data_IF_225922117455
#
_entry.id   IF_225922117455
#
_cell.length_a   1.000
_cell.length_b   1.000
_cell.length_c   1.000
_cell.angle_alpha   90.00
_cell.angle_beta   90.00
_cell.angle_gamma   90.00
#
_symmetry.space_group_name_H-M   'P 1'
#
loop_
_entity.id
_entity.type
_entity.pdbx_description
1 polymer ?
#
# COMPACT_ATOMS: atom_id res chain seq x y z
N UNK A 1 -9.87 16.85 6.43
CA UNK A 1 -8.24 17.49 7.06
C UNK A 1 -7.86 16.25 6.14
N UNK A 2 -6.33 17.29 5.83
CA UNK A 2 -5.33 16.65 5.20
C UNK A 2 -3.67 16.43 5.48
N UNK A 3 -3.37 15.68 5.81
CA UNK A 3 -1.70 15.80 6.44
C UNK A 3 -0.36 15.67 5.23
N UNK A 4 0.31 16.06 5.04
CA UNK A 4 1.25 15.95 4.27
C UNK A 4 2.35 16.14 4.98
N UNK A 5 3.48 15.27 4.82
CA UNK A 5 4.72 15.53 5.71
C UNK A 5 5.89 15.00 4.79
N UNK A 6 6.82 15.64 5.13
CA UNK A 6 8.61 15.45 4.43
C UNK A 6 9.67 15.50 5.09
N UNK A 7 10.13 14.63 5.25
CA UNK A 7 11.11 14.58 7.03
C UNK A 7 10.27 14.78 8.17
N UNK A 8 10.50 16.10 8.58
CA UNK A 8 10.38 16.12 10.22
C UNK A 8 9.01 17.28 10.19
N UNK A 9 8.81 18.02 8.57
CA UNK A 9 8.28 18.98 8.50
C UNK A 9 6.54 18.28 8.10
N UNK A 10 6.04 18.66 9.13
CA UNK A 10 4.67 17.85 8.84
C UNK A 10 3.26 19.30 8.57
N UNK A 11 2.54 19.44 7.39
CA UNK A 11 1.39 20.02 7.18
C UNK A 11 0.44 19.66 7.55
N UNK A 12 -0.83 20.15 8.68
CA UNK A 12 -2.24 20.06 8.57
C UNK A 12 -2.89 21.14 8.00
N UNK A 13 -3.80 20.69 6.82
CA UNK A 13 -4.62 21.39 6.08
C UNK A 13 -6.00 20.93 6.84
N UNK A 14 -7.15 21.78 7.25
CA UNK A 14 -8.28 21.69 7.44
C UNK A 14 -9.26 22.64 6.66
N UNK A 15 -9.60 21.67 5.57
CA UNK A 15 -10.24 22.48 4.38
C UNK A 15 -11.43 23.04 4.27
N UNK A 16 -12.26 22.72 5.92
CA UNK A 16 -13.90 23.24 6.29
C UNK A 16 -13.52 24.29 7.10
N UNK A 17 -12.84 24.41 8.21
CA UNK A 17 -11.86 25.36 8.74
C UNK A 17 -10.75 26.42 7.98
N UNK A 18 -10.69 25.78 6.92
CA UNK A 18 -9.82 26.90 6.12
C UNK A 18 -8.73 27.53 6.57
N UNK A 19 -7.96 25.99 7.61
CA UNK A 19 -7.13 26.34 8.63
C UNK A 19 -5.39 25.44 8.35
N UNK A 20 -4.37 26.23 8.18
CA UNK A 20 -3.43 25.22 8.35
C UNK A 20 -2.62 25.49 9.30
N UNK A 21 -2.23 24.47 9.38
CA UNK A 21 -0.98 24.14 10.67
C UNK A 21 0.36 23.36 10.47
N UNK A 22 1.75 23.69 10.64
CA UNK A 22 2.66 23.21 10.88
C UNK A 22 3.24 22.75 11.71
N UNK A 23 3.85 21.48 11.70
CA UNK A 23 4.82 20.94 12.91
C UNK A 23 6.06 20.27 12.38
N UNK A 24 6.92 20.56 13.52
CA UNK A 24 8.18 19.71 13.33
C UNK A 24 8.19 19.01 14.18
N UNK A 25 8.28 17.27 13.76
CA UNK A 25 8.07 15.92 14.64
C UNK A 25 9.04 14.84 14.65
N UNK A 26 9.59 14.15 15.40
CA UNK A 26 10.05 13.39 14.89
C UNK A 26 9.74 12.30 14.06
N UNK A 27 8.39 12.16 14.55
CA UNK A 27 7.59 10.81 13.71
C UNK A 27 6.48 11.19 13.39
N UNK A 28 6.40 11.81 11.80
CA UNK A 28 5.05 12.44 11.30
C UNK A 28 3.79 11.07 11.35
N UNK A 29 3.79 9.90 11.47
CA UNK A 29 2.73 9.16 11.18
C UNK A 29 2.39 9.28 12.86
N UNK A 30 2.87 10.20 14.07
CA UNK A 30 1.84 10.03 15.27
C UNK A 30 0.89 11.40 14.93
N UNK A 31 0.67 12.04 13.79
CA UNK A 31 0.03 13.32 14.12
C UNK A 31 -1.71 12.72 13.44
N UNK A 32 -1.67 11.95 12.31
CA UNK A 32 -2.96 11.86 12.11
C UNK A 32 -3.58 10.63 12.92
N UNK A 33 -2.67 9.83 13.84
CA UNK A 33 -3.03 8.97 15.08
C UNK A 33 -3.69 9.71 16.19
N UNK A 34 -2.71 10.90 16.61
CA UNK A 34 -3.36 12.34 17.44
C UNK A 34 -4.37 12.82 17.21
N UNK A 35 -4.73 13.19 16.37
CA UNK A 35 -5.74 13.67 15.57
C UNK A 35 -7.28 12.68 15.62
N UNK A 36 -7.25 11.36 15.67
CA UNK A 36 -8.16 10.37 15.89
C UNK A 36 -7.78 9.37 17.14
N UNK A 37 -7.14 10.02 18.03
CA UNK A 37 -7.59 9.23 19.79
C UNK A 37 -8.37 10.13 20.73
N UNK A 38 -8.90 11.42 19.86
CA UNK A 38 -10.19 11.78 20.43
C UNK A 38 -11.56 11.30 20.22
N UNK A 39 -11.50 10.58 18.82
CA UNK A 39 -12.63 10.60 18.37
C UNK A 39 -13.22 9.11 18.38
N UNK A 40 -14.33 8.72 18.56
CA UNK A 40 -15.24 7.24 18.84
C UNK A 40 -16.06 7.51 17.95
N UNK A 41 -15.97 7.04 16.75
CA UNK A 41 -16.86 6.71 16.12
C UNK A 41 -18.01 6.04 16.03
N UNK A 42 -19.74 5.96 15.82
CA UNK A 42 -20.23 5.31 16.06
C UNK A 42 -20.82 4.57 14.96
N UNK A 43 -20.68 3.50 14.89
CA UNK A 43 -20.45 2.09 14.11
C UNK A 43 -22.35 1.79 14.00
N UNK A 44 -22.62 1.77 13.23
CA UNK A 44 -24.35 1.41 13.14
C UNK A 44 -24.05 -0.29 12.28
N UNK A 45 -25.03 -0.99 12.51
CA UNK A 45 -25.27 -2.49 11.67
C UNK A 45 -25.63 -1.99 10.64
N UNK A 46 -25.72 -1.21 10.19
CA UNK A 46 -26.47 -0.82 8.57
C UNK A 46 -25.39 -0.26 7.97
N UNK A 47 -23.99 -0.67 8.36
CA UNK A 47 -23.13 0.05 7.96
C UNK A 47 -22.61 -1.09 7.10
N UNK A 48 -22.11 -0.96 5.69
CA UNK A 48 -21.04 -2.31 5.14
C UNK A 48 -20.23 -2.45 5.76
N UNK A 49 -19.66 -3.88 5.31
CA UNK A 49 -18.54 -4.70 5.83
C UNK A 49 -17.28 -4.47 5.04
N UNK A 50 -17.06 -3.10 4.65
CA UNK A 50 -16.06 -2.41 3.94
C UNK A 50 -15.51 -0.80 4.42
N UNK A 51 -14.90 -0.44 3.89
CA UNK A 51 -14.07 1.26 4.40
C UNK A 51 -15.33 1.99 4.23
N UNK A 52 -15.80 2.81 5.19
CA UNK A 52 -16.92 2.98 5.24
C UNK A 52 -16.40 5.38 5.58
N UNK A 53 -15.30 5.19 6.12
CA UNK A 53 -15.04 6.74 5.84
C UNK A 53 -13.31 6.49 7.04
N UNK A 54 -12.43 7.49 6.63
CA UNK A 54 -11.45 7.66 7.59
C UNK A 54 -9.99 8.14 6.75
N UNK A 55 -8.57 7.87 7.27
CA UNK A 55 -7.67 8.54 6.14
C UNK A 55 -7.84 7.48 5.40
N UNK A 56 -7.43 8.10 4.24
CA UNK A 56 -6.91 7.31 2.88
C UNK A 56 -5.86 8.20 2.23
N UNK A 57 -4.70 7.46 1.21
CA UNK A 57 -3.05 8.48 1.13
C UNK A 57 -1.98 6.91 0.90
N UNK A 58 -1.36 7.52 1.20
CA UNK A 58 0.07 7.06 1.26
C UNK A 58 1.05 7.01 2.42
N UNK A 59 1.57 6.21 2.19
CA UNK A 59 3.40 5.79 2.99
C UNK A 59 4.29 5.73 2.16
N UNK A 60 5.09 6.63 2.07
CA UNK A 60 6.38 6.44 0.94
C UNK A 60 7.30 5.32 1.93
N UNK A 61 8.52 4.75 0.89
CA UNK A 61 9.09 3.56 1.24
C UNK A 61 9.66 4.45 2.31
N UNK A 62 10.61 6.18 2.31
CA UNK A 62 11.25 6.36 2.86
C UNK A 62 10.78 6.60 4.21
N UNK A 63 9.59 6.25 4.70
CA UNK A 63 8.81 6.23 6.24
C UNK A 63 9.58 5.25 7.03
N UNK A 64 9.78 4.49 6.26
CA UNK A 64 11.26 3.67 7.27
C UNK A 64 11.91 4.36 8.03
N UNK A 65 12.40 5.55 7.97
CA UNK A 65 13.43 6.19 8.41
C UNK A 65 13.02 6.88 9.64
N UNK A 66 11.49 7.05 9.83
CA UNK A 66 10.95 7.90 11.01
C UNK A 66 10.54 6.32 11.77
N UNK A 67 11.18 5.06 11.37
CA UNK A 67 10.47 3.60 12.48
C UNK A 67 11.97 3.12 12.77
N UNK A 68 13.10 2.94 11.76
CA UNK A 68 14.58 2.92 11.97
C UNK A 68 15.41 4.04 12.16
N UNK A 69 15.11 4.85 12.85
CA UNK A 69 16.00 6.44 12.63
C UNK A 69 17.27 5.94 12.86
N UNK A 70 17.98 5.09 14.21
CA UNK A 70 19.49 5.30 14.55
C UNK A 70 20.35 3.91 13.12
N UNK A 71 19.33 3.37 12.42
CA UNK A 71 19.99 2.77 11.34
C UNK A 71 20.34 3.31 9.62
N UNK A 72 18.37 4.08 9.99
CA UNK A 72 18.44 4.63 8.78
C UNK A 72 17.94 6.22 8.86
N UNK A 73 19.02 6.62 9.25
CA UNK A 73 19.35 8.55 9.28
C UNK A 73 18.71 9.22 7.90
N UNK A 74 17.85 10.25 7.97
CA UNK A 74 17.89 10.96 6.56
C UNK A 74 19.06 11.61 6.10
N UNK A 75 19.98 11.95 7.25
CA UNK A 75 20.95 12.50 6.38
C UNK A 75 21.98 11.81 5.69
N UNK A 76 21.72 9.93 5.69
CA UNK A 76 21.77 9.01 4.80
C UNK A 76 20.89 8.27 3.76
N UNK A 77 20.11 9.49 3.53
CA UNK A 77 19.36 9.31 2.22
C UNK A 77 19.95 9.31 1.00
N UNK A 78 20.00 8.37 -0.06
CA UNK A 78 19.50 8.97 -1.69
C UNK A 78 19.07 10.07 -1.86
N UNK A 79 19.56 10.73 -2.65
CA UNK A 79 19.40 11.56 -3.66
C UNK A 79 17.83 12.13 -3.82
N UNK A 80 17.25 13.20 -3.23
CA UNK A 80 15.84 12.82 -3.63
C UNK A 80 15.25 13.82 -5.34
N UNK A 81 15.08 13.28 -6.00
CA UNK A 81 15.05 13.80 -7.12
C UNK A 81 13.51 14.14 -7.75
N UNK A 82 12.79 13.57 -6.81
CA UNK A 82 11.17 13.67 -7.44
C UNK A 82 10.70 14.63 -6.30
N UNK A 83 11.19 15.02 -5.00
CA UNK A 83 10.59 16.00 -4.70
C UNK A 83 9.04 15.45 -3.48
N UNK A 84 8.84 14.48 -3.41
CA UNK A 84 7.68 14.09 -3.21
C UNK A 84 7.15 13.68 -1.86
N UNK A 85 6.02 14.12 -0.94
CA UNK A 85 5.92 13.94 0.49
C UNK A 85 6.42 12.25 0.93
N UNK A 86 6.34 12.74 2.02
CA UNK A 86 7.01 10.72 2.47
C UNK A 86 5.64 10.33 3.33
N UNK A 87 4.49 11.17 3.65
CA UNK A 87 3.26 10.89 3.89
C UNK A 87 2.15 11.74 3.29
N UNK A 88 1.44 11.27 2.66
CA UNK A 88 0.04 12.08 2.18
C UNK A 88 -1.24 11.48 2.36
N UNK A 89 -1.75 12.18 3.55
CA UNK A 89 -2.90 11.53 3.61
C UNK A 89 -4.13 12.28 3.69
N UNK A 90 -5.75 11.91 3.27
CA UNK A 90 -6.96 12.84 3.28
C UNK A 90 -7.68 12.45 4.18
N UNK A 91 -8.02 12.94 5.24
CA UNK A 91 -9.23 12.33 6.11
C UNK A 91 -10.91 12.38 5.20
N UNK A 92 -11.55 11.57 4.66
CA UNK A 92 -13.02 11.46 4.06
C UNK A 92 -13.85 10.90 5.30
N UNK A 93 -14.83 11.95 5.10
CA UNK A 93 -15.49 11.41 5.97
C UNK A 93 -17.36 11.31 4.56
N UNK A 94 -17.02 11.31 3.37
CA UNK A 94 -17.82 11.37 2.60
C UNK A 94 -17.35 10.02 1.63
N UNK A 95 -18.26 8.57 1.74
CA UNK A 95 -17.80 7.95 0.93
C UNK A 95 -18.94 6.66 0.35
N UNK A 96 -18.49 6.69 -0.99
CA UNK A 96 -19.34 5.76 -1.65
C UNK A 96 -18.89 4.31 -1.95
N UNK A 97 -19.67 3.50 -1.21
CA UNK A 97 -19.52 2.12 -1.27
C UNK A 97 -20.39 1.32 -2.39
N UNK A 98 -19.74 0.88 -3.60
CA UNK A 98 -20.49 0.12 -4.60
C UNK A 98 -20.43 -1.40 -4.21
N UNK A 99 -21.70 -1.79 -4.03
CA UNK A 99 -22.29 -3.37 -3.73
C UNK A 99 -22.69 -4.17 -4.83
N UNK A 100 -21.56 -4.87 -5.74
CA UNK A 100 -21.74 -5.09 -6.33
C UNK A 100 -22.28 -6.76 -6.78
N UNK A 101 -22.83 -6.73 -5.33
CA UNK A 101 -23.36 -8.80 -5.40
C UNK A 101 -24.85 -8.15 -4.74
N UNK A 102 -24.97 -6.95 -3.80
CA UNK A 102 -26.21 -6.64 -3.57
C UNK A 102 -27.07 -5.50 -4.75
N UNK A 103 -26.21 -5.00 -5.26
CA UNK A 103 -26.61 -4.28 -6.52
C UNK A 103 -26.59 -2.55 -5.79
N UNK A 104 -26.35 -2.80 -4.74
CA UNK A 104 -26.50 -1.75 -3.64
C UNK A 104 -25.82 -0.66 -3.74
N UNK A 105 -25.59 0.85 -3.14
CA UNK A 105 -24.14 1.81 -3.62
C UNK A 105 -25.05 2.35 -2.07
N UNK A 106 -23.73 2.36 -0.99
CA UNK A 106 -24.02 3.08 0.04
C UNK A 106 -23.43 4.49 0.09
N UNK A 107 -24.40 5.69 0.47
CA UNK A 107 -23.36 6.76 0.69
C UNK A 107 -23.65 7.01 1.98
N UNK A 108 -22.32 7.59 2.71
CA UNK A 108 -21.88 7.81 3.80
C UNK A 108 -21.88 9.33 3.92
N UNK A 109 -21.64 9.87 4.93
CA UNK A 109 -21.33 10.67 5.92
C UNK A 109 -21.35 10.90 6.96
N UNK A 110 -19.60 11.34 7.23
CA UNK A 110 -19.66 11.33 8.96
C UNK A 110 -19.75 12.56 9.47
N UNK A 111 -20.11 12.76 10.39
CA UNK A 111 -20.39 14.02 11.32
C UNK A 111 -19.42 14.09 12.39
N UNK A 112 -18.81 15.09 12.62
CA UNK A 112 -17.93 15.74 13.65
C UNK A 112 -19.01 16.36 14.45
N UNK A 113 -19.08 16.22 15.81
CA UNK A 113 -20.24 16.81 16.80
C UNK A 113 -19.82 17.91 17.20
N UNK A 114 -18.57 17.33 17.91
CA UNK A 114 -18.06 18.72 18.48
C UNK A 114 -17.64 19.89 17.39
N UNK A 115 -17.34 20.05 16.09
CA UNK A 115 -17.55 20.88 15.32
C UNK A 115 -18.99 22.02 15.87
N UNK A 116 -19.93 21.32 15.87
CA UNK A 116 -21.44 22.21 16.55
C UNK A 116 -21.97 22.51 18.24
N UNK A 117 -22.87 23.57 17.63
CA UNK A 117 -23.13 24.11 19.13
C UNK A 117 -24.01 22.90 19.71
N UNK A 118 -24.92 21.84 18.86
CA UNK A 118 -25.72 20.82 19.60
C UNK A 118 -25.67 19.89 18.38
N UNK A 119 -26.59 18.43 19.34
CA UNK A 119 -25.78 17.27 18.13
C UNK A 119 -27.12 17.69 17.10
N UNK A 120 -28.57 18.37 17.38
CA UNK A 120 -29.52 18.51 16.27
C UNK A 120 -28.89 19.81 15.17
N UNK A 121 -27.83 20.37 15.00
CA UNK A 121 -27.32 20.97 14.35
C UNK A 121 -26.23 20.56 13.56
N UNK A 122 -25.48 19.39 13.93
CA UNK A 122 -24.94 18.80 13.69
C UNK A 122 -25.39 17.41 12.80
N UNK A 123 -26.93 16.69 13.21
CA UNK A 123 -27.71 16.06 12.65
C UNK A 123 -27.86 16.99 11.20
N UNK A 124 -28.66 17.87 11.55
CA UNK A 124 -29.35 18.64 10.19
C UNK A 124 -28.51 19.34 9.36
N UNK A 125 -26.73 19.41 9.43
CA UNK A 125 -25.83 20.04 8.36
C UNK A 125 -25.45 19.01 7.89
N UNK A 126 -25.26 17.47 8.33
CA UNK A 126 -25.16 16.29 8.13
C UNK A 126 -26.09 16.00 7.08
N UNK A 127 -27.12 15.74 7.34
CA UNK A 127 -28.34 15.54 6.32
C UNK A 127 -28.02 16.41 5.10
N UNK A 128 -28.27 17.98 5.45
CA UNK A 128 -27.78 18.80 4.04
C UNK A 128 -26.88 18.24 3.28
N UNK A 129 -25.71 17.60 4.04
CA UNK A 129 -24.40 17.39 3.18
C UNK A 129 -24.91 16.31 2.34
N UNK A 130 -25.32 15.08 3.17
CA UNK A 130 -25.68 13.92 2.23
C UNK A 130 -26.85 14.16 1.46
N UNK A 131 -27.58 14.78 1.19
CA UNK A 131 -28.49 14.86 0.54
C UNK A 131 -28.27 16.24 -0.65
N UNK A 132 -27.00 16.68 -0.65
CA UNK A 132 -26.32 17.17 -1.70
C UNK A 132 -25.40 16.10 -1.89
N UNK A 133 -24.28 15.43 -1.65
CA UNK A 133 -23.98 14.13 -2.22
C UNK A 133 -24.88 13.53 -2.83
N UNK A 134 -25.74 13.33 -2.50
CA UNK A 134 -26.62 12.34 -3.29
C UNK A 134 -27.78 12.95 -4.71
N UNK A 135 -27.65 14.35 -4.48
CA UNK A 135 -28.09 14.78 -6.08
C UNK A 135 -26.81 15.06 -6.97
N UNK A 136 -25.88 14.98 -6.11
CA UNK A 136 -24.22 15.06 -7.26
C UNK A 136 -24.33 13.57 -7.89
N UNK A 137 -25.10 12.45 -7.20
CA UNK A 137 -24.91 10.93 -8.09
C UNK A 137 -26.14 11.09 -8.86
N UNK A 138 -27.57 11.34 -8.87
CA UNK A 138 -28.70 11.17 -9.22
C UNK A 138 -27.83 12.11 -10.63
N UNK A 139 -26.97 13.02 -10.42
CA UNK A 139 -27.22 13.98 -11.67
C UNK A 139 -26.68 13.32 -13.12
N UNK A 140 -27.64 13.97 -13.76
CA UNK A 140 -28.31 13.05 -15.24
C UNK A 140 -26.62 13.42 -15.87
N UNK A 141 -26.20 14.57 -15.81
CA UNK A 141 -25.15 15.52 -16.55
C UNK A 141 -23.80 14.15 -16.10
N UNK A 142 -24.21 13.13 -16.80
CA UNK A 142 -22.93 12.22 -16.41
C UNK A 142 -21.48 12.19 -17.57
N UNK A 143 -20.15 12.83 -16.92
CA UNK A 143 -19.36 12.75 -18.12
C UNK A 143 -19.23 11.87 -19.10
N UNK A 144 -19.23 11.95 -20.37
CA UNK A 144 -19.27 10.52 -21.32
C UNK A 144 -17.52 10.38 -21.19
N UNK A 145 -17.65 9.27 -20.89
CA UNK A 145 -16.20 8.53 -20.64
C UNK A 145 -16.69 7.97 -21.99
N UNK A 146 -14.94 8.30 -22.68
CA UNK A 146 -14.61 8.25 -23.96
C UNK A 146 -14.77 6.41 -24.32
N UNK A 147 -15.51 5.66 -24.79
CA UNK A 147 -15.03 4.29 -25.15
C UNK A 147 -13.38 3.83 -25.86
N UNK A 148 -12.76 3.06 -25.15
CA UNK A 148 -11.83 2.70 -25.11
C UNK A 148 -11.81 0.97 -25.35
N UNK A 149 -10.53 0.98 -26.03
CA UNK A 149 -10.06 -0.70 -27.05
C UNK A 149 -8.84 -0.82 -26.33
N UNK A 150 -8.60 -2.04 -25.83
CA UNK A 150 -6.93 -2.31 -25.32
C UNK A 150 -6.85 -3.75 -25.95
N UNK A 151 -5.70 -3.84 -27.10
CA UNK A 151 -5.41 -5.33 -27.29
C UNK A 151 -4.89 -5.46 -26.27
N UNK A 152 -5.14 -7.01 -25.94
CA UNK A 152 -4.65 -7.87 -24.88
C UNK A 152 -3.04 -8.51 -25.71
N UNK A 153 -2.81 -7.62 -26.63
CA UNK A 153 -1.24 -8.54 -26.77
C UNK A 153 -0.28 -8.09 -25.48
N UNK A 154 0.08 -8.94 -24.68
CA UNK A 154 1.17 -9.00 -23.82
C UNK A 154 2.30 -8.94 -24.20
N UNK A 155 2.51 -9.86 -25.98
CA UNK A 155 3.76 -10.22 -26.03
C UNK A 155 4.41 -9.25 -26.75
N UNK A 156 3.70 -8.19 -27.09
CA UNK A 156 4.05 -6.86 -28.19
C UNK A 156 4.60 -5.71 -26.86
N UNK A 157 5.90 -6.25 -26.93
CA UNK A 157 6.91 -5.10 -26.29
C UNK A 157 6.32 -4.04 -26.48
N UNK A 158 5.75 -2.64 -26.02
CA UNK A 158 6.05 -0.80 -26.43
C UNK A 158 7.28 -0.59 -26.43
N UNK A 159 7.76 0.79 -27.25
CA UNK A 159 9.19 0.97 -27.44
C UNK A 159 9.58 0.88 -25.91
N UNK A 160 10.93 0.63 -26.12
CA UNK A 160 11.91 0.45 -25.30
C UNK A 160 12.20 1.84 -24.26
N UNK A 161 12.06 1.53 -23.11
CA UNK A 161 11.85 2.94 -22.10
C UNK A 161 13.45 3.52 -21.92
N UNK A 162 13.52 4.90 -22.60
CA UNK A 162 14.89 5.42 -22.67
C UNK A 162 15.48 6.22 -21.15
N UNK A 163 14.29 6.30 -20.21
CA UNK A 163 14.68 6.89 -19.18
C UNK A 163 14.84 5.95 -17.81
N UNK A 164 16.18 5.44 -17.50
CA UNK A 164 15.97 4.60 -16.42
C UNK A 164 17.06 5.79 -15.17
N UNK A 165 16.87 5.52 -13.92
CA UNK A 165 17.95 5.78 -12.87
C UNK A 165 19.15 4.52 -13.12
N UNK A 166 19.34 4.19 -13.71
CA UNK A 166 20.69 3.15 -13.85
C UNK A 166 20.51 2.89 -15.31
N UNK A 167 22.07 2.27 -15.42
CA UNK A 167 22.27 0.99 -16.63
C UNK A 167 21.74 -0.28 -16.44
N UNK A 168 21.65 -1.31 -17.62
CA UNK A 168 21.94 -2.09 -17.42
C UNK A 168 22.82 -3.10 -16.71
N UNK A 169 24.40 -2.32 -17.15
CA UNK A 169 25.28 -3.07 -16.38
C UNK A 169 26.06 -2.50 -15.32
N UNK A 170 25.24 -1.34 -14.56
CA UNK A 170 24.86 -1.07 -13.53
C UNK A 170 24.49 -1.58 -12.27
N UNK A 171 22.91 -2.55 -13.24
CA UNK A 171 22.03 -3.06 -12.46
C UNK A 171 22.46 -4.71 -12.17
N UNK A 172 23.13 -4.99 -13.62
CA UNK A 172 24.22 -6.01 -13.07
C UNK A 172 25.01 -6.08 -11.66
N UNK A 173 25.85 -5.13 -12.01
CA UNK A 173 27.23 -4.51 -11.00
C UNK A 173 26.20 -4.60 -9.78
N UNK A 174 25.13 -4.39 -9.46
CA UNK A 174 24.65 -4.46 -7.87
C UNK A 174 24.21 -6.01 -7.63
N UNK A 175 23.80 -6.48 -8.68
CA UNK A 175 23.27 -7.90 -8.18
C UNK A 175 24.12 -8.88 -8.05
N UNK A 176 25.52 -8.40 -8.46
CA UNK A 176 27.04 -9.12 -8.22
C UNK A 176 27.33 -8.59 -6.85
N UNK A 177 27.29 -7.62 -6.54
CA UNK A 177 27.39 -6.87 -5.08
C UNK A 177 26.81 -7.57 -3.84
N UNK A 178 25.20 -7.39 -4.44
CA UNK A 178 24.46 -8.42 -3.29
C UNK A 178 24.74 -9.65 -3.03
N UNK A 179 25.33 -10.08 -4.24
CA UNK A 179 25.53 -11.94 -4.10
C UNK A 179 26.61 -12.05 -3.51
N UNK A 180 27.82 -11.26 -3.26
CA UNK A 180 28.33 -11.51 -2.56
C UNK A 180 28.21 -10.64 -0.89
N UNK A 181 28.00 -10.22 -0.51
CA UNK A 181 27.03 -10.30 0.51
C UNK A 181 26.38 -11.30 1.05
N UNK A 182 25.27 -11.57 0.38
CA UNK A 182 24.88 -13.26 0.70
C UNK A 182 26.17 -14.35 0.80
N UNK A 183 26.58 -14.36 0.23
CA UNK A 183 28.16 -15.69 0.20
C UNK A 183 29.00 -15.46 1.72
N UNK A 184 29.14 -13.49 1.80
CA UNK A 184 29.60 -13.24 3.02
C UNK A 184 28.65 -14.07 4.35
N UNK A 185 27.54 -13.96 4.37
CA UNK A 185 26.44 -14.02 5.45
C UNK A 185 25.99 -12.76 5.81
N UNK A 186 25.90 -11.45 5.28
CA UNK A 186 25.66 -9.95 6.00
C UNK A 186 24.36 -10.10 5.73
N UNK A 187 23.35 -10.73 4.68
CA UNK A 187 22.38 -10.91 4.61
C UNK A 187 21.52 -12.38 3.45
N UNK A 188 20.37 -12.17 3.96
CA UNK A 188 19.82 -13.75 3.28
C UNK A 188 19.35 -13.42 1.85
N UNK A 189 19.01 -12.30 1.84
CA UNK A 189 18.21 -11.79 0.36
C UNK A 189 18.33 -10.25 0.46
N UNK A 190 17.89 -9.57 -0.80
CA UNK A 190 17.77 -7.89 -0.63
C UNK A 190 16.69 -8.43 -2.11
N UNK A 191 16.11 -7.22 -2.25
CA UNK A 191 15.15 -6.37 -2.84
C UNK A 191 15.88 -5.27 -4.15
N UNK A 192 16.46 -5.84 -4.73
CA UNK A 192 17.06 -4.57 -5.55
C UNK A 192 16.01 -4.14 -6.86
N UNK A 193 16.06 -2.58 -6.77
CA UNK A 193 14.88 -1.99 -7.63
C UNK A 193 15.59 -0.87 -8.80
N UNK A 194 15.25 -0.82 -10.14
CA UNK A 194 15.37 0.53 -10.48
C UNK A 194 13.68 1.46 -11.12
N UNK A 195 14.29 2.51 -11.31
CA UNK A 195 13.11 3.64 -11.68
C UNK A 195 12.79 3.82 -13.08
N UNK A 196 11.81 3.74 -13.95
CA UNK A 196 12.06 3.70 -15.25
C UNK A 196 10.68 4.95 -15.68
N UNK A 197 10.99 6.05 -16.68
CA UNK A 197 10.25 7.09 -16.86
C UNK A 197 9.96 7.04 -18.26
N UNK A 198 8.58 7.66 -18.60
CA UNK A 198 7.96 7.64 -19.96
C UNK A 198 7.18 9.11 -19.72
N UNK A 199 6.87 10.02 -20.72
CA UNK A 199 5.96 10.96 -20.69
C UNK A 199 5.10 10.44 -21.54
N UNK A 200 3.88 11.16 -21.06
CA UNK A 200 2.96 10.75 -21.59
C UNK A 200 1.79 11.95 -21.81
N UNK A 201 0.88 11.98 -22.58
CA UNK A 201 -0.28 12.99 -22.18
C UNK A 201 -1.51 11.86 -22.15
N UNK A 202 -1.35 10.65 -21.71
CA UNK A 202 -2.16 9.67 -21.70
C UNK A 202 -3.35 10.59 -20.04
N UNK A 203 -4.47 10.81 -19.98
CA UNK A 203 -5.07 10.98 -18.99
C UNK A 203 -4.97 9.57 -17.63
N UNK A 204 -4.48 10.39 -16.73
CA UNK A 204 -4.41 9.15 -15.54
C UNK A 204 -5.55 8.52 -15.42
N UNK A 205 -6.81 8.60 -15.35
CA UNK A 205 -7.47 7.73 -15.10
C UNK A 205 -7.67 6.69 -16.49
N UNK A 206 -7.49 7.55 -17.67
CA UNK A 206 -7.08 6.20 -18.77
C UNK A 206 -6.35 5.25 -18.36
N UNK A 207 -5.20 5.25 -17.59
CA UNK A 207 -3.89 4.88 -17.46
C UNK A 207 -4.59 3.58 -16.36
N UNK A 208 -5.60 3.83 -15.67
CA UNK A 208 -6.23 3.27 -14.20
C UNK A 208 -7.06 2.24 -14.84
N UNK A 209 -8.08 2.83 -16.01
CA UNK A 209 -8.91 2.20 -16.74
C UNK A 209 -7.82 0.65 -17.60
N UNK A 210 -7.28 1.24 -18.19
CA UNK A 210 -6.25 0.42 -18.57
C UNK A 210 -5.67 -1.09 -18.06
N UNK A 211 -5.02 -0.08 -16.94
CA UNK A 211 -4.44 -1.41 -15.76
C UNK A 211 -5.55 -2.30 -15.25
N UNK A 212 -6.90 -1.78 -15.00
CA UNK A 212 -7.53 -2.53 -14.04
C UNK A 212 -8.68 -3.63 -15.56
N UNK A 213 -8.09 -3.50 -16.73
CA UNK A 213 -8.38 -4.54 -17.51
C UNK A 213 -7.05 -5.76 -18.30
N UNK A 214 -5.81 -4.54 -17.76
CA UNK A 214 -5.21 -5.93 -18.32
C UNK A 214 -4.15 -6.73 -17.08
N UNK A 215 -4.54 -6.00 -16.14
CA UNK A 215 -3.51 -6.52 -14.92
C UNK A 215 -4.85 -6.35 -13.61
N UNK A 216 -5.74 -6.94 -13.53
CA UNK A 216 -6.72 -6.88 -12.45
C UNK A 216 -5.94 -7.76 -11.17
N UNK A 217 -5.56 -6.96 -10.02
CA UNK A 217 -5.37 -7.51 -8.89
C UNK A 217 -6.61 -6.99 -7.59
N UNK A 218 -6.43 -7.87 -6.73
CA UNK A 218 -6.96 -7.60 -5.10
C UNK A 218 -7.13 -5.98 -4.69
N UNK A 219 -5.82 -5.42 -5.14
CA UNK A 219 -5.67 -3.79 -4.55
C UNK A 219 -5.56 -2.74 -5.70
N UNK A 220 -6.45 -2.42 -6.46
CA UNK A 220 -6.71 -1.42 -7.20
C UNK A 220 -6.35 0.27 -6.71
N UNK A 221 -5.65 0.92 -7.02
CA UNK A 221 -6.55 2.32 -6.46
C UNK A 221 -5.96 3.54 -7.58
N UNK A 222 -6.55 4.45 -7.68
CA UNK A 222 -6.56 5.71 -8.36
C UNK A 222 -6.92 7.18 -7.30
N UNK A 223 -5.28 6.99 -6.90
CA UNK A 223 -5.30 8.21 -5.72
C UNK A 223 -4.75 9.41 -6.07
N UNK A 224 -5.55 10.98 -6.12
CA UNK A 224 -4.87 11.84 -6.55
C UNK A 224 -4.44 12.33 -5.20
N UNK A 225 -3.10 12.74 -5.36
CA UNK A 225 -2.70 13.24 -4.10
C UNK A 225 -1.68 14.36 -4.37
N UNK A 226 -1.36 15.66 -3.40
CA UNK A 226 -0.30 16.77 -3.57
C UNK A 226 0.68 16.07 -4.28
N UNK A 227 1.16 17.12 -5.60
CA UNK A 227 2.21 16.83 -6.14
C UNK A 227 2.29 15.72 -7.06
N UNK A 228 1.43 14.63 -6.71
CA UNK A 228 1.39 13.30 -7.64
C UNK A 228 0.09 12.50 -7.98
N UNK A 229 -0.30 11.58 -9.09
CA UNK A 229 -1.33 10.54 -9.53
C UNK A 229 -0.72 9.17 -9.20
N UNK A 230 -1.12 8.49 -8.20
CA UNK A 230 -1.06 7.24 -7.92
C UNK A 230 -2.08 5.98 -8.44
N UNK A 231 -1.68 5.67 -9.66
CA UNK A 231 -1.98 4.57 -9.80
C UNK A 231 -1.12 3.10 -9.91
N UNK A 232 -2.13 2.47 -9.40
CA UNK A 232 -1.67 1.28 -8.70
C UNK A 232 -2.62 -0.08 -8.99
N UNK A 233 -1.86 -1.24 -8.84
CA UNK A 233 -2.63 -2.71 -9.36
C UNK A 233 -1.51 -3.80 -8.60
N UNK A 234 -1.86 -3.61 -7.14
CA UNK A 234 -0.79 -4.32 -6.16
C UNK A 234 -1.72 -5.93 -5.67
N UNK A 235 -0.64 -7.18 -6.06
CA UNK A 235 -1.04 -8.55 -5.82
C UNK A 235 -0.63 -8.58 -4.42
N UNK A 236 -0.12 -7.77 -3.83
CA UNK A 236 -0.13 -8.15 -2.20
C UNK A 236 -0.69 -6.86 -1.04
N UNK A 237 -1.22 -7.70 0.45
CA UNK A 237 -0.82 -6.56 1.40
C UNK A 237 0.44 -6.44 1.98
N UNK A 238 1.01 -5.17 2.48
CA UNK A 238 1.48 -4.89 3.52
C UNK A 238 0.87 -5.79 4.93
N UNK A 239 -0.37 -4.93 5.34
CA UNK A 239 -0.81 -5.63 6.85
C UNK A 239 -2.49 -5.32 6.37
N UNK A 240 -3.01 -5.43 7.08
CA UNK A 240 -4.62 -5.14 7.41
C UNK A 240 -5.25 -5.70 8.88
N UNK A 241 -6.17 -4.68 9.31
CA UNK A 241 -6.17 -4.98 10.97
C UNK A 241 -7.52 -4.69 10.13
N UNK A 242 -8.34 -5.70 11.08
CA UNK A 242 -10.05 -5.70 10.28
C UNK A 242 -10.56 -6.53 11.92
N UNK A 243 -11.69 -5.94 12.83
CA UNK A 243 -11.42 -6.35 14.38
C UNK A 243 -10.65 -6.92 15.56
N UNK A 244 -10.05 -6.26 15.46
CA UNK A 244 -8.43 -6.63 16.08
C UNK A 244 -7.71 -7.39 15.81
N UNK A 245 -8.04 -8.36 14.26
CA UNK A 245 -7.30 -9.42 13.99
C UNK A 245 -6.34 -8.81 13.01
N UNK A 246 -5.24 -8.95 12.79
CA UNK A 246 -3.99 -8.12 12.00
C UNK A 246 -3.41 -9.70 10.76
N UNK A 247 -3.49 -9.36 9.48
CA UNK A 247 -3.53 -10.26 8.66
C UNK A 247 -2.55 -9.87 7.87
N UNK A 248 -1.23 -10.42 7.70
CA UNK A 248 -0.33 -10.18 6.56
C UNK A 248 -0.21 -11.41 5.82
N UNK A 249 0.02 -10.88 4.23
CA UNK A 249 0.03 -11.94 3.54
C UNK A 249 1.27 -12.00 2.33
N UNK A 250 1.99 -12.60 2.94
CA UNK A 250 3.85 -12.54 2.02
C UNK A 250 3.52 -13.14 1.00
N UNK A 251 3.93 -12.68 0.00
CA UNK A 251 3.86 -13.75 -1.71
C UNK A 251 4.99 -13.69 -1.96
N UNK A 252 5.33 -14.77 -2.67
CA UNK A 252 6.64 -15.36 -3.19
C UNK A 252 6.75 -16.49 -4.37
N UNK A 253 7.63 -16.82 -5.01
CA UNK A 253 7.18 -17.50 -6.05
C UNK A 253 6.49 -16.97 -7.40
N UNK A 254 6.87 -17.27 -8.33
CA UNK A 254 6.10 -16.69 -9.09
C UNK A 254 6.37 -17.78 -10.40
N UNK A 255 5.29 -17.96 -10.83
CA UNK A 255 5.27 -18.97 -12.55
C UNK A 255 3.67 -18.59 -13.48
N UNK A 256 4.20 -18.28 -14.87
CA UNK A 256 3.45 -17.88 -15.30
C UNK A 256 2.09 -18.93 -15.55
N UNK A 257 0.93 -18.70 -16.08
CA UNK A 257 -0.52 -19.98 -16.16
C UNK A 257 -0.12 -20.09 -17.11
N UNK A 258 -1.11 -21.66 -17.27
CA UNK A 258 -0.28 -22.52 -18.12
C UNK A 258 -1.76 -22.06 -19.15
N UNK A 259 -1.77 -22.51 -20.33
CA UNK A 259 -2.76 -22.58 -21.55
C UNK A 259 -3.67 -23.32 -21.55
N UNK A 260 -3.67 -24.34 -20.59
CA UNK A 260 -4.98 -25.54 -20.29
C UNK A 260 -4.58 -25.89 -18.70
N UNK A 261 -5.73 -26.54 -18.20
CA UNK A 261 -5.94 -27.05 -17.28
C UNK A 261 -4.92 -28.19 -16.38
N UNK A 262 -4.54 -28.70 -17.31
CA UNK A 262 -3.19 -30.13 -16.88
C UNK A 262 -2.12 -29.03 -16.94
N UNK A 263 -1.53 -28.07 -17.83
CA UNK A 263 -0.53 -27.56 -18.02
C UNK A 263 -0.14 -26.16 -16.56
N UNK A 264 -1.41 -25.73 -16.00
CA UNK A 264 -1.59 -24.99 -14.94
C UNK A 264 -1.38 -25.93 -13.92
N UNK A 265 -1.82 -26.67 -14.03
CA UNK A 265 -1.47 -28.04 -12.59
C UNK A 265 -0.50 -28.29 -13.09
N UNK A 266 0.55 -28.59 -13.90
CA UNK A 266 1.74 -29.06 -13.92
C UNK A 266 2.97 -27.93 -13.24
N UNK A 267 2.64 -26.40 -13.85
CA UNK A 267 3.27 -25.76 -13.36
C UNK A 267 3.11 -25.24 -11.55
N UNK A 268 2.04 -25.61 -11.45
CA UNK A 268 2.02 -25.38 -9.90
C UNK A 268 2.68 -26.09 -9.24
N UNK A 269 2.65 -27.43 -9.29
CA UNK A 269 3.47 -28.70 -8.60
C UNK A 269 4.93 -28.49 -9.00
N UNK A 270 5.31 -28.01 -10.09
CA UNK A 270 6.71 -27.44 -10.51
C UNK A 270 7.31 -26.40 -9.39
N UNK A 271 6.13 -25.60 -9.52
CA UNK A 271 6.58 -23.94 -8.13
C UNK A 271 6.60 -24.58 -6.98
N UNK A 272 5.42 -25.75 -6.23
CA UNK A 272 5.89 -26.24 -4.99
C UNK A 272 7.16 -27.25 -5.06
N UNK A 273 7.84 -27.90 -5.82
CA UNK A 273 8.41 -28.51 -5.67
C UNK A 273 10.05 -28.15 -5.96
N UNK A 274 10.04 -26.24 -6.13
CA UNK A 274 11.39 -25.50 -6.82
C UNK A 274 11.71 -25.26 -4.88
N UNK A 275 12.60 -25.78 -4.48
CA UNK A 275 12.93 -25.55 -3.06
C UNK A 275 13.42 -24.70 -2.73
N UNK A 276 14.00 -24.12 -3.75
CA UNK A 276 14.36 -22.99 -3.34
C UNK A 276 13.72 -21.55 -3.53
N UNK A 277 12.57 -21.73 -4.25
CA UNK A 277 11.49 -20.53 -4.14
C UNK A 277 10.38 -21.29 -3.19
N UNK A 278 10.32 -22.08 -2.24
CA UNK A 278 9.86 -22.52 -0.97
C UNK A 278 10.22 -22.09 0.14
N UNK A 279 11.71 -22.13 0.25
CA UNK A 279 12.77 -22.05 1.07
C UNK A 279 12.89 -20.35 1.38
N UNK A 280 12.61 -19.59 -0.58
CA UNK A 280 12.44 -18.05 0.05
C UNK A 280 11.20 -17.38 0.78
N UNK A 281 10.01 -18.14 0.61
CA UNK A 281 9.02 -18.07 0.98
C UNK A 281 8.49 -18.10 2.00
N UNK A 282 9.22 -19.48 2.90
CA UNK A 282 9.12 -19.55 4.43
C UNK A 282 10.20 -18.53 4.74
N UNK A 283 10.66 -17.70 4.45
CA UNK A 283 11.76 -17.16 4.94
C UNK A 283 10.81 -15.65 5.65
N UNK A 284 10.10 -15.56 4.30
CA UNK A 284 9.20 -14.35 4.29
C UNK A 284 7.74 -14.67 5.25
N UNK A 285 7.40 -16.02 5.02
CA UNK A 285 6.11 -16.00 6.41
C UNK A 285 7.52 -16.22 8.30
N UNK A 286 8.49 -15.94 8.07
CA UNK A 286 9.12 -16.06 9.38
C UNK A 286 8.80 -14.31 9.93
N UNK A 287 8.92 -13.89 8.55
CA UNK A 287 9.50 -12.38 9.08
C UNK A 287 7.76 -12.02 9.20
N UNK A 288 7.29 -12.23 8.23
CA UNK A 288 5.56 -11.66 8.80
C UNK A 288 5.17 -12.49 9.93
N UNK A 289 5.24 -13.46 10.58
CA UNK A 289 5.20 -13.61 12.05
C UNK A 289 6.15 -12.83 12.86
N UNK A 290 6.94 -12.70 12.70
CA UNK A 290 7.85 -11.41 13.51
C UNK A 290 7.43 -10.53 13.60
N UNK A 291 6.88 -9.43 12.52
CA UNK A 291 6.26 -8.51 12.59
C UNK A 291 5.03 -8.55 13.43
N UNK A 292 3.86 -9.48 12.52
CA UNK A 292 2.74 -9.75 13.44
C UNK A 292 2.93 -9.65 15.11
N UNK A 293 4.39 -10.46 15.23
CA UNK A 293 4.53 -10.85 16.53
C UNK A 293 4.87 -9.68 17.42
N UNK A 294 5.02 -8.42 17.19
CA UNK A 294 5.22 -7.36 17.68
C UNK A 294 4.47 -6.64 18.09
N UNK A 295 3.27 -6.60 17.82
CA UNK A 295 2.08 -5.95 18.21
C UNK A 295 1.19 -6.86 18.25
N UNK A 296 1.31 -8.34 18.56
CA UNK A 296 0.16 -8.93 18.47
C UNK A 296 -0.16 -9.42 20.17
N UNK A 297 -0.92 -10.17 20.54
CA UNK A 297 -1.39 -10.53 22.39
C UNK A 297 0.12 -12.24 21.87
N UNK A 298 1.04 -12.52 23.26
CA UNK A 298 1.22 -13.51 23.39
C UNK A 298 0.48 -14.60 23.36
N UNK A 299 1.00 -15.61 22.06
CA UNK A 299 0.40 -16.99 21.67
C UNK A 299 -0.37 -16.69 20.68
N UNK A 300 -1.07 -15.59 20.15
CA UNK A 300 -1.73 -15.31 19.55
C UNK A 300 -1.61 -15.58 17.96
N UNK A 301 -0.17 -15.37 17.58
CA UNK A 301 0.30 -15.50 16.10
C UNK A 301 0.27 -17.03 15.57
N UNK A 302 0.11 -17.21 14.23
CA UNK A 302 -0.82 -18.07 13.61
C UNK A 302 -0.20 -18.13 12.40
N UNK A 303 -0.34 -18.97 11.40
CA UNK A 303 0.00 -19.32 9.92
C UNK A 303 -0.95 -19.95 9.62
N UNK A 304 -2.33 -19.68 9.27
CA UNK A 304 -3.58 -19.96 8.81
C UNK A 304 -3.34 -20.68 7.58
N UNK A 305 -2.98 -20.10 6.88
CA UNK A 305 -2.47 -20.94 5.45
C UNK A 305 -1.07 -21.18 5.16
N UNK A 306 -0.26 -22.20 4.86
CA UNK A 306 0.98 -21.95 4.47
C UNK A 306 1.19 -22.56 3.04
N UNK A 307 2.05 -22.00 2.32
CA UNK A 307 2.57 -22.25 1.01
C UNK A 307 1.23 -22.90 -0.23
N UNK A 308 0.40 -21.70 -0.07
CA UNK A 308 -1.24 -22.09 -0.88
C UNK A 308 -0.73 -21.39 -2.40
N UNK A 309 -1.22 -22.25 -3.40
CA UNK A 309 -1.23 -21.57 -4.97
C UNK A 309 -2.29 -19.80 -4.97
N UNK A 310 -1.71 -18.99 -5.12
CA UNK A 310 -2.90 -17.59 -5.45
C UNK A 310 -2.69 -17.97 -7.20
N UNK A 311 -3.85 -17.99 -8.04
CA UNK A 311 -3.48 -17.69 -9.12
C UNK A 311 -4.26 -16.40 -9.61
N UNK A 312 -3.95 -15.79 -10.40
CA UNK A 312 -3.94 -14.29 -11.13
C UNK A 312 -4.13 -14.48 -12.60
N UNK A 313 -4.21 -13.63 -13.22
CA UNK A 313 -4.54 -13.40 -14.51
C UNK A 313 -3.64 -14.19 -15.86
N UNK A 314 -2.46 -13.97 -15.25
CA UNK A 314 -0.89 -14.18 -16.08
C UNK A 314 -0.38 -15.00 -15.48
N UNK A 315 -0.02 -15.06 -14.10
CA UNK A 315 0.73 -15.39 -13.00
C UNK A 315 0.16 -16.37 -12.04
N UNK A 316 0.73 -17.37 -11.46
CA UNK A 316 0.35 -18.04 -9.82
C UNK A 316 1.49 -17.55 -8.91
N UNK A 317 1.39 -17.28 -7.73
CA UNK A 317 2.53 -17.32 -6.94
C UNK A 317 2.23 -17.80 -5.35
N UNK A 318 3.33 -18.31 -4.85
CA UNK A 318 3.49 -19.09 -3.45
C UNK A 318 2.51 -17.83 -2.47
N UNK A 319 1.54 -18.34 -1.42
CA UNK A 319 1.08 -17.23 -0.71
C UNK A 319 0.92 -18.29 1.14
N UNK A 320 0.75 -17.29 1.68
CA UNK A 320 0.96 -17.85 3.14
C UNK A 320 0.07 -16.45 4.00
N UNK A 321 -1.00 -17.29 5.01
CA UNK A 321 -1.36 -16.22 5.52
C UNK A 321 -1.03 -16.29 6.91
N UNK A 322 -0.77 -15.15 7.76
CA UNK A 322 -0.33 -15.16 9.15
C UNK A 322 -0.78 -14.36 9.59
N UNK A 323 -1.83 -14.34 11.01
CA UNK A 323 -2.35 -13.60 11.26
C UNK A 323 -2.31 -13.55 12.54
N UNK A 324 -2.65 -12.49 13.87
CA UNK A 324 -2.64 -12.45 15.04
C UNK A 324 -3.68 -11.81 15.50
N UNK A 325 -3.72 -11.20 16.54
CA UNK A 325 -4.83 -10.72 17.49
C UNK A 325 -4.02 -9.35 18.36
N UNK A 326 -4.13 -8.23 17.43
CA UNK A 326 -3.87 -6.86 18.24
C UNK A 326 -3.99 -6.74 19.68
N UNK A 327 -2.67 -6.50 20.01
CA UNK A 327 -2.63 -5.81 22.25
C UNK A 327 -3.75 -4.96 22.40
N UNK A 328 -4.48 -4.94 23.30
CA UNK A 328 -5.27 -4.22 24.27
C UNK A 328 -5.09 -2.68 23.59
N UNK A 329 -3.82 -2.57 23.91
CA UNK A 329 -2.83 -1.33 24.37
C UNK A 329 -2.48 -0.53 22.91
N UNK A 330 -2.20 -1.46 21.88
CA UNK A 330 -2.32 -1.01 20.38
C UNK A 330 -3.39 -0.43 19.53
N UNK A 331 -2.67 0.11 18.58
CA UNK A 331 -3.64 0.27 16.99
C UNK A 331 -3.07 0.03 15.93
N UNK A 332 -4.17 0.03 14.60
CA UNK A 332 -3.54 -0.43 13.47
C UNK A 332 -2.35 0.81 13.04
N UNK A 333 -2.29 1.58 13.81
CA UNK A 333 -1.22 2.80 13.59
C UNK A 333 0.39 2.15 14.00
N UNK A 334 -0.02 1.39 15.44
CA UNK A 334 1.12 0.56 15.29
C UNK A 334 1.60 -0.93 14.62
N UNK A 335 0.48 -1.44 14.25
CA UNK A 335 -0.02 -2.61 12.77
C UNK A 335 1.03 -2.15 11.82
N UNK A 336 0.61 -0.79 11.14
CA UNK A 336 1.56 -0.56 10.32
C UNK A 336 3.01 -0.17 9.92
N UNK A 337 3.22 0.45 10.99
CA UNK A 337 4.68 0.68 12.17
C UNK A 337 5.60 -0.43 11.91
N UNK A 338 4.99 -1.61 12.45
CA UNK A 338 5.35 -2.30 12.71
C UNK A 338 5.87 -3.61 11.37
N UNK A 339 5.09 -3.34 10.45
CA UNK A 339 4.92 -4.10 9.41
C UNK A 339 5.99 -2.96 8.08
N UNK A 340 6.13 -1.99 8.41
CA UNK A 340 6.93 -0.89 7.77
C UNK A 340 8.63 -1.27 7.87
N UNK A 341 9.70 -1.35 6.79
CA UNK A 341 8.86 -2.15 5.54
C UNK A 341 8.69 -3.38 5.00
N UNK A 342 7.82 -4.02 4.29
CA UNK A 342 7.86 -4.85 4.04
C UNK A 342 8.81 -5.59 3.73
N UNK A 343 8.59 -7.08 3.81
CA UNK A 343 10.14 -8.38 3.18
C UNK A 343 10.46 -8.24 2.11
N UNK A 344 9.38 -7.97 1.56
CA UNK A 344 8.82 -8.48 -0.04
C UNK A 344 10.10 -7.40 -1.00
N UNK A 345 9.71 -6.28 -0.26
CA UNK A 345 10.34 -4.69 -1.46
C UNK A 345 12.08 -4.43 -0.18
N UNK A 346 12.33 -4.65 0.91
CA UNK A 346 13.20 -5.14 1.69
C UNK A 346 14.69 -5.90 1.47
N UNK A 347 13.78 -7.16 2.30
CA UNK A 347 15.31 -8.28 2.30
C UNK A 347 14.90 -8.87 3.61
N UNK A 348 16.08 -9.75 3.86
CA UNK A 348 16.11 -10.48 5.23
C UNK A 348 17.83 -10.17 5.13
N UNK A 349 18.07 -10.21 6.44
CA UNK A 349 16.91 -9.44 7.41
C UNK A 349 16.88 -7.89 7.31
N UNK A 350 15.80 -7.58 8.08
CA UNK A 350 14.86 -6.22 7.39
C UNK A 350 16.19 -5.07 7.58
N UNK A 351 16.69 -5.16 8.48
CA UNK A 351 17.61 -3.83 9.14
C UNK A 351 19.42 -4.32 8.54
N UNK A 352 19.73 -5.14 8.27
CA UNK A 352 20.98 -5.66 7.19
C UNK A 352 20.98 -4.89 6.06
N UNK A 353 19.67 -5.06 5.28
CA UNK A 353 19.56 -4.41 3.49
C UNK A 353 19.61 -2.82 3.54
N UNK A 354 20.10 -2.04 4.61
CA UNK A 354 20.38 -0.86 4.53
C UNK A 354 22.03 -0.03 4.85
N UNK A 355 22.11 -0.79 5.29
CA UNK A 355 23.59 -0.35 5.70
C UNK A 355 24.96 -0.36 4.81
N UNK A 356 24.35 -1.39 3.95
CA UNK A 356 25.20 -2.39 2.45
C UNK A 356 24.86 -1.67 1.28
N UNK A 357 23.61 -0.51 1.09
CA UNK A 357 23.37 0.31 -0.06
C UNK A 357 24.51 1.42 -0.44
N UNK A 358 25.21 1.53 0.71
CA UNK A 358 26.03 2.01 0.12
C UNK A 358 26.79 2.45 -1.27
N UNK A 359 26.02 3.03 -2.58
CA UNK A 359 26.57 2.45 -4.06
C UNK A 359 25.75 1.80 -4.57
N UNK A 360 24.69 0.89 -4.14
CA UNK A 360 24.07 0.12 -5.00
C UNK A 360 22.46 0.73 -5.73
N UNK A 361 21.90 1.89 -5.25
CA UNK A 361 20.81 3.02 -5.42
C UNK A 361 21.03 4.05 -6.35
N UNK A 362 20.47 4.56 -7.04
CA UNK A 362 20.91 5.68 -7.45
C UNK A 362 19.10 5.86 -7.16
N UNK A 363 19.00 7.70 -6.30
CA UNK A 363 18.11 7.88 -6.06
C UNK A 363 16.98 7.36 -5.12
N UNK A 364 16.03 8.23 -4.75
CA UNK A 364 14.67 7.63 -3.73
C UNK A 364 13.77 6.78 -4.24
N UNK A 365 13.38 5.72 -3.35
CA UNK A 365 12.12 4.68 -3.92
C UNK A 365 11.13 5.70 -3.95
N UNK A 366 10.53 6.81 -3.87
CA UNK A 366 9.35 6.92 -4.07
C UNK A 366 8.77 7.71 -5.40
#
# INVERSE_FOLDING_TARGET
MEVVAKANHVTVMDHEMKSRREHFVPDPMRIPRTIMEQWNPQIADSLPDAFCGGWVGFFSYDTVRYVETKKLPFSKAPHDDRNLPDIHLGLYSDVIVFDHVEKKTHVIHWVRTDCYRSVDEAYEDGRNRLEALLSRLHCLNVPTLSSGSIKLNVENFGPVMQKSTMSSEEYKNIVVQAKEHILAGDIFQVVLSQRFERRTFADPFEIYRALRIVNPSPYMAYLQARGCILVASSPEILTRVQKRTIINRPLAGTIRRGKTKAEDKTLEQLLLSDEKQCAEHIMLVDLGRNDVGKVSKPGSVKVEKLMNIERYSHVMHISSTVTGELRDDLTCWDALRAALPVGTVSGAPKSSHFREKKGLQTGTRR
#
